data_IF_143191834852
#
_entry.id   IF_143191834852
#
_cell.length_a   1.000
_cell.length_b   1.000
_cell.length_c   1.000
_cell.angle_alpha   90.00
_cell.angle_beta   90.00
_cell.angle_gamma   90.00
#
_symmetry.space_group_name_H-M   'P 1'
#
loop_
_entity.id
_entity.type
_entity.pdbx_description
1 polymer ?
#
# COMPACT_ATOMS: atom_id res chain seq x y z
N UNK A 1 12.43 14.68 -0.78
CA UNK A 1 12.26 15.56 -1.97
C UNK A 1 13.59 15.72 -2.69
N UNK A 2 13.60 16.56 -3.73
CA UNK A 2 14.82 16.79 -4.49
C UNK A 2 15.41 15.48 -4.97
N UNK A 3 14.56 14.57 -5.41
CA UNK A 3 15.02 13.27 -5.89
C UNK A 3 15.46 13.38 -7.35
N UNK A 4 16.60 12.76 -7.66
CA UNK A 4 17.13 12.79 -9.01
C UNK A 4 17.40 11.37 -9.50
N UNK A 5 16.83 11.02 -10.65
CA UNK A 5 17.02 9.69 -11.21
C UNK A 5 16.62 8.62 -10.21
N UNK A 6 15.55 8.89 -9.47
CA UNK A 6 15.05 7.94 -8.49
C UNK A 6 13.54 8.08 -8.32
N UNK A 7 12.88 6.98 -8.00
CA UNK A 7 11.44 6.99 -7.82
C UNK A 7 11.09 6.64 -6.37
N UNK A 8 9.94 7.13 -5.92
CA UNK A 8 9.51 6.87 -4.54
C UNK A 8 8.06 6.44 -4.51
N UNK A 9 7.68 5.73 -3.45
CA UNK A 9 6.33 5.24 -3.31
C UNK A 9 5.75 5.57 -1.94
N UNK A 10 4.69 6.36 -1.91
CA UNK A 10 4.02 6.70 -0.66
C UNK A 10 2.65 6.06 -0.62
N UNK A 11 2.45 5.20 0.36
CA UNK A 11 1.18 4.50 0.49
C UNK A 11 0.96 4.05 1.93
N UNK A 12 -0.27 3.73 2.26
CA UNK A 12 -0.60 3.30 3.61
C UNK A 12 0.03 1.95 3.90
N UNK A 13 -0.81 0.92 3.99
CA UNK A 13 -0.34 -0.44 4.28
C UNK A 13 0.03 -0.59 5.74
N UNK A 14 0.91 0.27 6.22
CA UNK A 14 1.34 0.23 7.62
C UNK A 14 0.92 1.50 8.35
N UNK A 15 0.45 1.32 9.58
CA UNK A 15 0.00 2.46 10.38
C UNK A 15 -1.45 2.81 10.08
N UNK A 16 -1.73 3.23 8.85
CA UNK A 16 -3.10 3.59 8.47
C UNK A 16 -4.01 2.38 8.65
N UNK A 17 -3.48 1.21 8.30
CA UNK A 17 -4.24 -0.03 8.44
C UNK A 17 -4.58 -0.28 9.92
N UNK A 18 -3.63 0.04 10.79
CA UNK A 18 -3.83 -0.16 12.22
C UNK A 18 -3.76 1.17 12.95
N UNK A 19 -4.42 2.19 12.41
CA UNK A 19 -4.40 3.51 13.04
C UNK A 19 -4.87 3.43 14.49
N UNK A 20 -5.83 2.56 14.75
CA UNK A 20 -6.35 2.39 16.11
C UNK A 20 -6.09 0.98 16.62
N UNK A 21 -5.75 0.06 15.72
CA UNK A 21 -5.50 -1.31 16.11
C UNK A 21 -4.02 -1.66 15.98
N UNK A 22 -3.17 -0.65 16.08
CA UNK A 22 -1.73 -0.88 15.97
C UNK A 22 -1.24 -1.74 17.14
N UNK A 23 -1.57 -1.31 18.35
CA UNK A 23 -1.15 -2.04 19.54
C UNK A 23 -1.90 -3.34 19.70
N UNK A 24 -3.12 -3.36 19.21
CA UNK A 24 -3.96 -4.55 19.29
C UNK A 24 -4.01 -5.28 17.96
N UNK A 25 -3.05 -5.00 17.09
CA UNK A 25 -3.01 -5.64 15.78
C UNK A 25 -1.59 -5.73 15.25
N UNK A 26 -1.44 -6.04 13.99
CA UNK A 26 -0.12 -6.18 13.32
C UNK A 26 0.72 -4.91 13.48
N UNK A 27 2.03 -5.08 13.50
CA UNK A 27 2.94 -3.95 13.63
C UNK A 27 3.93 -3.92 12.48
N UNK A 28 4.31 -2.74 12.04
CA UNK A 28 5.27 -2.61 10.95
C UNK A 28 6.67 -2.35 11.49
N UNK A 29 7.67 -2.97 10.86
CA UNK A 29 9.05 -2.79 11.30
C UNK A 29 10.02 -3.31 10.22
N UNK A 30 11.32 -3.08 10.43
CA UNK A 30 12.31 -3.54 9.47
C UNK A 30 12.18 -2.81 8.15
N UNK A 31 11.77 -1.54 8.22
CA UNK A 31 11.62 -0.75 7.02
C UNK A 31 12.98 -0.22 6.58
N UNK A 32 13.62 -0.94 5.68
CA UNK A 32 14.94 -0.55 5.19
C UNK A 32 15.27 -1.25 3.88
N UNK A 33 16.49 -1.05 3.39
CA UNK A 33 16.90 -1.69 2.14
C UNK A 33 15.97 -1.30 0.99
N UNK A 34 15.75 0.01 0.82
CA UNK A 34 14.88 0.48 -0.24
C UNK A 34 13.51 0.91 0.30
N UNK A 35 13.32 0.84 1.61
CA UNK A 35 12.06 1.25 2.21
C UNK A 35 12.29 2.02 3.50
N UNK A 36 11.34 2.87 3.86
CA UNK A 36 11.46 3.67 5.07
C UNK A 36 10.08 4.13 5.54
N UNK A 37 9.99 4.53 6.80
CA UNK A 37 8.72 5.01 7.35
C UNK A 37 8.69 6.53 7.36
N UNK A 38 7.60 7.10 6.85
CA UNK A 38 7.48 8.55 6.81
C UNK A 38 6.14 9.00 7.39
N UNK A 39 6.17 10.07 8.17
CA UNK A 39 4.96 10.60 8.78
C UNK A 39 4.04 11.19 7.70
N UNK A 40 2.73 11.02 7.88
CA UNK A 40 1.76 11.55 6.94
C UNK A 40 1.88 13.07 6.84
N UNK A 41 2.23 13.71 7.94
CA UNK A 41 2.36 15.16 7.97
C UNK A 41 3.43 15.62 6.98
N UNK A 42 4.56 14.93 7.00
CA UNK A 42 5.67 15.27 6.10
C UNK A 42 5.25 15.10 4.65
N UNK A 43 4.49 14.04 4.38
CA UNK A 43 4.04 13.75 3.02
C UNK A 43 2.82 14.60 2.64
N UNK A 44 3.07 15.87 2.29
CA UNK A 44 1.98 16.78 1.93
C UNK A 44 1.22 16.31 0.67
N UNK A 45 1.96 16.02 -0.40
CA UNK A 45 1.33 15.58 -1.65
C UNK A 45 0.57 14.27 -1.46
N UNK A 46 1.22 13.33 -0.79
CA UNK A 46 0.64 12.04 -0.52
C UNK A 46 -0.60 12.18 0.36
N UNK A 47 -0.46 13.00 1.38
CA UNK A 47 -1.55 13.24 2.32
C UNK A 47 -2.76 13.76 1.56
N UNK A 48 -2.51 14.58 0.54
CA UNK A 48 -3.60 15.11 -0.26
C UNK A 48 -4.33 13.96 -0.94
N UNK A 49 -3.56 13.01 -1.44
CA UNK A 49 -4.13 11.85 -2.11
C UNK A 49 -4.98 11.04 -1.12
N UNK A 50 -4.50 10.91 0.10
CA UNK A 50 -5.20 10.15 1.12
C UNK A 50 -6.60 10.74 1.36
N UNK A 51 -6.66 12.07 1.41
CA UNK A 51 -7.92 12.76 1.62
C UNK A 51 -8.91 12.46 0.48
N UNK A 52 -8.39 12.43 -0.75
CA UNK A 52 -9.22 12.17 -1.91
C UNK A 52 -9.77 10.75 -1.87
N UNK A 53 -9.03 9.84 -1.24
CA UNK A 53 -9.46 8.46 -1.13
C UNK A 53 -10.46 8.29 -0.01
N UNK A 54 -10.42 7.14 0.68
CA UNK A 54 -11.33 6.87 1.78
C UNK A 54 -11.39 8.07 2.72
N UNK A 55 -12.48 8.16 3.47
CA UNK A 55 -12.66 9.27 4.42
C UNK A 55 -12.38 8.81 5.85
N UNK A 56 -11.32 9.26 6.50
CA UNK A 56 -11.00 8.84 7.89
C UNK A 56 -11.82 9.59 8.94
N UNK A 57 -12.52 8.83 9.76
CA UNK A 57 -13.32 9.44 10.81
C UNK A 57 -12.50 9.59 12.08
N UNK A 58 -11.86 8.50 12.50
CA UNK A 58 -11.02 8.52 13.69
C UNK A 58 -9.68 7.85 13.42
N UNK A 59 -8.63 8.64 13.24
CA UNK A 59 -7.30 8.09 13.00
C UNK A 59 -6.32 8.61 14.03
N UNK A 60 -5.33 7.79 14.36
CA UNK A 60 -4.34 8.19 15.35
C UNK A 60 -3.75 9.55 14.99
N UNK A 61 -3.30 10.27 15.99
CA UNK A 61 -2.72 11.59 15.76
C UNK A 61 -1.49 11.46 14.88
N UNK A 62 -1.62 11.85 13.62
CA UNK A 62 -0.52 11.77 12.68
C UNK A 62 -0.10 10.31 12.46
N UNK A 63 -0.98 9.55 11.81
CA UNK A 63 -0.70 8.14 11.55
C UNK A 63 0.48 7.99 10.60
N UNK A 64 1.35 7.01 10.89
CA UNK A 64 2.52 6.78 10.05
C UNK A 64 2.17 5.95 8.83
N UNK A 65 2.94 6.11 7.75
CA UNK A 65 2.70 5.36 6.52
C UNK A 65 3.98 4.67 6.06
N UNK A 66 3.83 3.74 5.12
CA UNK A 66 4.97 3.00 4.60
C UNK A 66 5.43 3.61 3.28
N UNK A 67 6.74 3.80 3.15
CA UNK A 67 7.30 4.41 1.96
C UNK A 67 8.34 3.49 1.32
N UNK A 68 8.18 3.25 0.03
CA UNK A 68 9.12 2.41 -0.70
C UNK A 68 9.96 3.25 -1.66
N UNK A 69 11.18 3.55 -1.25
CA UNK A 69 12.07 4.37 -2.07
C UNK A 69 13.06 3.50 -2.85
N UNK A 70 13.95 4.14 -3.59
CA UNK A 70 14.94 3.41 -4.38
C UNK A 70 14.26 2.48 -5.38
N UNK A 71 13.25 3.00 -6.08
CA UNK A 71 12.54 2.18 -7.06
C UNK A 71 12.91 2.55 -8.49
N UNK A 72 12.41 1.78 -9.45
CA UNK A 72 12.69 2.05 -10.86
C UNK A 72 11.39 2.12 -11.66
N UNK A 73 11.35 3.03 -12.62
CA UNK A 73 10.16 3.20 -13.45
C UNK A 73 10.48 2.99 -14.92
N UNK A 74 9.60 2.28 -15.61
CA UNK A 74 9.79 2.00 -17.03
C UNK A 74 8.53 2.35 -17.82
N UNK A 75 8.36 3.65 -18.06
CA UNK A 75 7.23 4.16 -18.82
C UNK A 75 7.66 4.50 -20.24
N UNK A 76 6.90 4.02 -21.22
CA UNK A 76 7.22 4.29 -22.62
C UNK A 76 5.96 4.53 -23.44
N UNK A 77 6.11 5.23 -24.56
CA UNK A 77 4.97 5.51 -25.42
C UNK A 77 4.66 4.33 -26.33
N UNK A 78 5.49 3.30 -26.28
CA UNK A 78 5.28 2.11 -27.09
C UNK A 78 3.92 1.48 -26.76
N UNK A 79 3.59 1.48 -25.48
CA UNK A 79 2.32 0.92 -25.03
C UNK A 79 1.73 1.75 -23.88
N UNK A 80 0.46 1.49 -23.59
CA UNK A 80 -0.23 2.21 -22.52
C UNK A 80 -0.02 1.55 -21.16
N UNK A 81 0.93 0.60 -21.10
CA UNK A 81 1.21 -0.10 -19.85
C UNK A 81 2.46 0.48 -19.19
N UNK A 82 2.47 0.50 -17.87
CA UNK A 82 3.63 1.03 -17.14
C UNK A 82 4.27 -0.09 -16.33
N UNK A 83 5.59 -0.12 -16.33
CA UNK A 83 6.32 -1.13 -15.57
C UNK A 83 7.12 -0.46 -14.45
N UNK A 84 6.63 -0.56 -13.22
CA UNK A 84 7.31 0.06 -12.09
C UNK A 84 7.49 -0.96 -10.98
N UNK A 85 8.73 -1.14 -10.51
CA UNK A 85 8.99 -2.11 -9.45
C UNK A 85 9.86 -1.55 -8.34
N UNK A 86 9.31 -1.53 -7.11
CA UNK A 86 10.06 -1.04 -5.97
C UNK A 86 10.76 -2.19 -5.23
N UNK A 87 12.08 -2.18 -5.15
CA UNK A 87 12.85 -3.24 -4.43
C UNK A 87 12.88 -3.00 -2.92
N UNK A 88 12.04 -2.10 -2.44
CA UNK A 88 12.00 -1.78 -1.02
C UNK A 88 11.67 -3.03 -0.21
N UNK A 89 12.14 -3.05 1.02
CA UNK A 89 11.91 -4.21 1.88
C UNK A 89 11.21 -3.80 3.15
N UNK A 90 10.16 -4.54 3.50
CA UNK A 90 9.44 -4.26 4.73
C UNK A 90 8.96 -5.54 5.37
N UNK A 91 9.00 -5.56 6.68
CA UNK A 91 8.59 -6.74 7.44
C UNK A 91 7.53 -6.38 8.45
N UNK A 92 6.47 -7.16 8.46
CA UNK A 92 5.39 -6.96 9.39
C UNK A 92 5.48 -7.97 10.53
N UNK A 93 5.34 -7.48 11.74
CA UNK A 93 5.43 -8.32 12.90
C UNK A 93 4.04 -8.77 13.32
N UNK A 94 3.75 -10.04 13.09
CA UNK A 94 2.44 -10.57 13.44
C UNK A 94 2.31 -10.63 14.95
N UNK A 95 1.79 -9.54 15.53
CA UNK A 95 1.60 -9.47 16.97
C UNK A 95 2.95 -9.53 17.70
N UNK A 96 3.44 -10.74 17.91
CA UNK A 96 4.72 -10.94 18.58
C UNK A 96 5.86 -10.50 17.66
N UNK A 97 7.09 -10.58 18.14
CA UNK A 97 8.24 -10.16 17.33
C UNK A 97 8.24 -10.87 15.98
N UNK A 98 8.48 -10.10 14.91
CA UNK A 98 8.50 -10.67 13.57
C UNK A 98 7.20 -11.41 13.28
N UNK A 99 7.15 -12.12 12.16
CA UNK A 99 5.96 -12.87 11.79
C UNK A 99 5.76 -12.88 10.28
N UNK A 100 5.30 -11.76 9.75
CA UNK A 100 5.06 -11.67 8.31
C UNK A 100 6.18 -10.89 7.62
N UNK A 101 6.72 -11.46 6.56
CA UNK A 101 7.81 -10.81 5.82
C UNK A 101 7.43 -10.62 4.35
N UNK A 102 7.53 -9.38 3.87
CA UNK A 102 7.17 -9.08 2.48
C UNK A 102 8.27 -8.25 1.80
N UNK A 103 8.49 -8.51 0.52
CA UNK A 103 9.51 -7.77 -0.23
C UNK A 103 9.29 -7.92 -1.73
N UNK A 104 10.18 -7.33 -2.52
CA UNK A 104 10.07 -7.41 -3.98
C UNK A 104 8.76 -6.80 -4.47
N UNK A 105 8.47 -5.56 -4.05
CA UNK A 105 7.26 -4.89 -4.46
C UNK A 105 7.28 -4.65 -5.97
N UNK A 106 6.17 -4.97 -6.63
CA UNK A 106 6.08 -4.81 -8.08
C UNK A 106 4.75 -4.16 -8.48
N UNK A 107 4.78 -3.41 -9.57
CA UNK A 107 3.58 -2.73 -10.03
C UNK A 107 3.39 -2.89 -11.54
N UNK A 108 2.22 -3.40 -11.92
CA UNK A 108 1.91 -3.60 -13.34
C UNK A 108 0.63 -2.85 -13.72
N UNK A 109 0.71 -2.05 -14.78
CA UNK A 109 -0.45 -1.28 -15.25
C UNK A 109 -0.69 -1.52 -16.74
N UNK A 110 -1.96 -1.56 -17.15
CA UNK A 110 -2.29 -1.79 -18.56
C UNK A 110 -3.43 -0.89 -18.99
N UNK A 111 -3.14 0.00 -19.94
CA UNK A 111 -4.15 0.92 -20.45
C UNK A 111 -4.68 1.81 -19.33
N UNK A 112 -3.98 1.82 -18.19
CA UNK A 112 -4.39 2.63 -17.05
C UNK A 112 -5.78 2.25 -16.56
N UNK A 113 -6.28 1.10 -17.01
CA UNK A 113 -7.61 0.64 -16.61
C UNK A 113 -7.54 -0.79 -16.09
N UNK A 114 -6.39 -1.44 -16.26
CA UNK A 114 -6.23 -2.81 -15.79
C UNK A 114 -4.81 -3.07 -15.36
N UNK A 115 -4.61 -3.31 -14.07
CA UNK A 115 -3.28 -3.57 -13.55
C UNK A 115 -3.34 -4.16 -12.16
N UNK A 116 -2.21 -4.69 -11.71
CA UNK A 116 -2.13 -5.27 -10.38
C UNK A 116 -0.70 -5.24 -9.88
N UNK A 117 -0.54 -5.23 -8.57
CA UNK A 117 0.77 -5.20 -7.95
C UNK A 117 1.18 -6.61 -7.54
N UNK A 118 2.44 -6.96 -7.80
CA UNK A 118 2.93 -8.29 -7.44
C UNK A 118 4.05 -8.20 -6.42
N UNK A 119 4.08 -9.15 -5.51
CA UNK A 119 5.11 -9.17 -4.46
C UNK A 119 5.30 -10.57 -3.90
N UNK A 120 6.32 -10.72 -3.07
CA UNK A 120 6.61 -12.02 -2.47
C UNK A 120 6.32 -12.00 -0.96
N UNK A 121 5.48 -12.92 -0.52
CA UNK A 121 5.14 -13.02 0.89
C UNK A 121 5.39 -14.42 1.40
N UNK A 122 6.17 -14.53 2.47
CA UNK A 122 6.49 -15.84 3.03
C UNK A 122 7.12 -16.74 1.96
N UNK A 123 6.60 -17.95 1.84
CA UNK A 123 7.12 -18.89 0.85
C UNK A 123 6.39 -18.74 -0.49
N UNK A 124 5.35 -17.91 -0.52
CA UNK A 124 4.60 -17.71 -1.76
C UNK A 124 5.23 -16.57 -2.56
N UNK A 125 5.23 -16.73 -3.88
CA UNK A 125 5.81 -15.73 -4.76
C UNK A 125 4.86 -15.41 -5.92
N UNK A 126 5.04 -14.23 -6.52
CA UNK A 126 4.20 -13.82 -7.64
C UNK A 126 2.74 -13.79 -7.22
N UNK A 127 2.47 -13.25 -6.04
CA UNK A 127 1.11 -13.18 -5.54
C UNK A 127 0.55 -11.79 -5.79
N UNK A 128 -0.79 -11.69 -5.82
CA UNK A 128 -1.43 -10.41 -6.06
C UNK A 128 -1.40 -9.57 -4.79
N UNK A 129 -0.45 -8.64 -4.73
CA UNK A 129 -0.33 -7.77 -3.58
C UNK A 129 -1.47 -6.76 -3.54
N UNK A 130 -1.80 -6.20 -4.71
CA UNK A 130 -2.89 -5.22 -4.78
C UNK A 130 -3.60 -5.29 -6.13
N UNK A 131 -4.87 -4.88 -6.15
CA UNK A 131 -5.66 -4.89 -7.38
C UNK A 131 -5.89 -3.45 -7.86
N UNK A 132 -5.14 -3.05 -8.89
CA UNK A 132 -5.28 -1.71 -9.44
C UNK A 132 -6.31 -1.66 -10.56
N UNK A 133 -7.34 -0.85 -10.37
CA UNK A 133 -8.37 -0.72 -11.39
C UNK A 133 -8.01 0.38 -12.38
N UNK A 134 -7.56 1.52 -11.87
CA UNK A 134 -7.19 2.61 -12.76
C UNK A 134 -6.25 3.59 -12.07
N UNK A 135 -5.55 4.40 -12.87
CA UNK A 135 -4.62 5.37 -12.30
C UNK A 135 -4.59 6.65 -13.15
N UNK A 136 -4.01 7.70 -12.59
CA UNK A 136 -3.91 8.98 -13.28
C UNK A 136 -2.46 9.45 -13.33
N UNK A 137 -2.16 10.35 -14.25
CA UNK A 137 -0.81 10.88 -14.40
C UNK A 137 -0.78 12.37 -14.04
N UNK A 138 0.37 12.82 -13.57
CA UNK A 138 0.54 14.21 -13.19
C UNK A 138 1.95 14.70 -13.53
N UNK A 139 2.32 15.84 -12.98
CA UNK A 139 3.65 16.39 -13.24
C UNK A 139 4.71 15.56 -12.52
N UNK A 140 5.28 14.61 -13.24
CA UNK A 140 6.30 13.74 -12.68
C UNK A 140 5.75 12.95 -11.51
N UNK A 141 4.43 12.90 -11.38
CA UNK A 141 3.79 12.17 -10.30
C UNK A 141 2.63 11.33 -10.83
N UNK A 142 2.58 10.07 -10.42
CA UNK A 142 1.51 9.18 -10.86
C UNK A 142 0.74 8.65 -9.66
N UNK A 143 -0.58 8.77 -9.70
CA UNK A 143 -1.42 8.30 -8.60
C UNK A 143 -2.23 7.08 -9.00
N UNK A 144 -2.18 6.04 -8.17
CA UNK A 144 -2.91 4.80 -8.44
C UNK A 144 -4.12 4.68 -7.52
N UNK A 145 -5.26 4.33 -8.12
CA UNK A 145 -6.50 4.17 -7.38
C UNK A 145 -7.05 2.74 -7.52
N UNK A 146 -6.76 1.87 -6.58
CA UNK A 146 -7.26 0.46 -6.59
C UNK A 146 -8.76 0.38 -6.38
N UNK A 147 -9.36 -0.75 -6.74
CA UNK A 147 -10.81 -0.92 -6.58
C UNK A 147 -11.16 -1.38 -5.17
N UNK A 148 -11.07 -0.48 -4.20
CA UNK A 148 -11.40 -0.82 -2.82
C UNK A 148 -12.22 0.32 -2.18
N UNK A 149 -13.37 0.61 -2.72
CA UNK A 149 -14.27 1.69 -2.20
C UNK A 149 -14.90 1.34 -0.85
N UNK A 150 -15.47 2.30 -0.18
CA UNK A 150 -16.11 2.07 1.15
C UNK A 150 -17.01 0.84 1.12
N UNK A 151 -16.97 0.08 2.22
CA UNK A 151 -17.76 -1.13 2.31
C UNK A 151 -19.23 -0.84 2.07
N UNK A 152 -19.96 -1.88 1.72
CA UNK A 152 -21.39 -1.74 1.46
C UNK A 152 -22.11 -3.06 1.62
N UNK A 153 -21.78 -3.81 2.67
CA UNK A 153 -22.44 -5.09 2.92
C UNK A 153 -22.23 -5.55 4.36
N UNK A 154 -21.00 -5.95 4.67
CA UNK A 154 -20.67 -6.42 6.02
C UNK A 154 -19.20 -6.80 6.12
N UNK A 155 -18.76 -7.69 5.25
CA UNK A 155 -17.36 -8.12 5.25
C UNK A 155 -16.60 -7.32 4.22
N UNK A 156 -15.72 -6.45 4.67
CA UNK A 156 -14.93 -5.65 3.75
C UNK A 156 -13.47 -6.10 3.72
N UNK A 157 -13.04 -6.63 2.58
CA UNK A 157 -11.68 -7.11 2.44
C UNK A 157 -10.76 -5.97 2.00
N UNK A 158 -9.76 -5.61 2.81
CA UNK A 158 -8.82 -4.50 2.46
C UNK A 158 -7.78 -4.90 1.41
N UNK A 159 -7.22 -6.10 1.57
CA UNK A 159 -6.21 -6.60 0.64
C UNK A 159 -6.72 -7.81 -0.12
N UNK A 160 -6.16 -8.03 -1.31
CA UNK A 160 -6.57 -9.16 -2.14
C UNK A 160 -6.46 -10.46 -1.34
N UNK A 161 -7.35 -11.41 -1.65
CA UNK A 161 -7.35 -12.68 -0.94
C UNK A 161 -5.99 -13.35 -1.04
N UNK A 162 -5.23 -13.05 -2.09
CA UNK A 162 -3.91 -13.66 -2.25
C UNK A 162 -2.95 -13.21 -1.15
N UNK A 163 -2.93 -11.92 -0.86
CA UNK A 163 -2.06 -11.39 0.18
C UNK A 163 -2.58 -11.81 1.57
N UNK A 164 -3.90 -11.76 1.72
CA UNK A 164 -4.53 -12.14 2.99
C UNK A 164 -4.30 -13.61 3.29
N UNK A 165 -4.44 -14.45 2.27
CA UNK A 165 -4.25 -15.88 2.44
C UNK A 165 -2.82 -16.15 2.89
N UNK A 166 -1.89 -15.41 2.31
CA UNK A 166 -0.48 -15.58 2.62
C UNK A 166 -0.13 -15.04 4.01
N UNK A 167 -1.12 -14.54 4.75
CA UNK A 167 -0.86 -14.00 6.08
C UNK A 167 -0.28 -15.09 6.97
N UNK A 168 -0.85 -16.29 6.87
CA UNK A 168 -0.38 -17.41 7.68
C UNK A 168 -0.72 -17.20 9.16
N UNK A 169 -1.52 -16.17 9.45
CA UNK A 169 -1.89 -15.86 10.81
C UNK A 169 -3.24 -16.48 11.15
N UNK A 170 -3.34 -17.00 12.37
CA UNK A 170 -4.58 -17.61 12.82
C UNK A 170 -5.64 -16.53 13.08
N UNK A 171 -5.22 -15.26 13.08
CA UNK A 171 -6.15 -14.17 13.33
C UNK A 171 -6.79 -13.71 12.02
N UNK A 172 -7.42 -14.64 11.31
CA UNK A 172 -8.07 -14.33 10.05
C UNK A 172 -9.19 -13.30 10.27
N UNK A 173 -9.92 -13.47 11.36
CA UNK A 173 -11.01 -12.56 11.68
C UNK A 173 -10.48 -11.14 11.88
N UNK A 174 -9.30 -11.04 12.49
CA UNK A 174 -8.72 -9.72 12.74
C UNK A 174 -8.43 -9.00 11.43
N UNK A 175 -7.78 -9.68 10.50
CA UNK A 175 -7.45 -9.07 9.21
C UNK A 175 -8.70 -8.85 8.36
N UNK A 176 -9.63 -9.80 8.42
CA UNK A 176 -10.86 -9.70 7.66
C UNK A 176 -12.01 -10.34 8.43
N UNK A 177 -13.14 -9.64 8.49
CA UNK A 177 -14.31 -10.15 9.21
C UNK A 177 -15.58 -9.50 8.69
N UNK A 178 -16.73 -9.90 9.24
CA UNK A 178 -18.01 -9.32 8.82
C UNK A 178 -18.19 -7.93 9.43
N UNK A 179 -17.22 -7.05 9.19
CA UNK A 179 -17.28 -5.69 9.72
C UNK A 179 -16.66 -4.70 8.74
N UNK A 180 -16.96 -3.43 8.93
CA UNK A 180 -16.41 -2.39 8.07
C UNK A 180 -16.76 -1.01 8.60
N UNK A 181 -16.62 -0.83 9.91
CA UNK A 181 -16.94 0.45 10.53
C UNK A 181 -16.21 1.58 9.82
N UNK A 182 -16.72 2.80 9.98
CA UNK A 182 -16.12 3.96 9.34
C UNK A 182 -14.60 3.98 9.55
N UNK A 183 -14.17 3.63 10.76
CA UNK A 183 -12.74 3.59 11.06
C UNK A 183 -12.04 2.55 10.20
N UNK A 184 -12.69 1.40 10.02
CA UNK A 184 -12.12 0.33 9.22
C UNK A 184 -11.93 0.81 7.79
N UNK A 185 -12.91 1.52 7.27
CA UNK A 185 -12.84 2.03 5.92
C UNK A 185 -11.60 2.90 5.77
N UNK A 186 -11.34 3.73 6.77
CA UNK A 186 -10.17 4.60 6.72
C UNK A 186 -8.89 3.79 6.62
N UNK A 187 -8.84 2.67 7.34
CA UNK A 187 -7.65 1.82 7.34
C UNK A 187 -7.54 1.09 5.99
N UNK A 188 -8.67 0.96 5.31
CA UNK A 188 -8.71 0.26 4.04
C UNK A 188 -7.86 1.00 2.99
N UNK A 189 -6.95 0.31 2.31
CA UNK A 189 -6.09 0.94 1.26
C UNK A 189 -6.90 1.57 0.13
N UNK A 190 -6.29 2.56 -0.52
CA UNK A 190 -6.93 3.27 -1.63
C UNK A 190 -6.02 4.32 -2.24
N UNK A 191 -5.39 5.18 -1.46
CA UNK A 191 -4.51 6.24 -2.01
C UNK A 191 -3.09 5.76 -2.24
N UNK A 192 -2.67 5.75 -3.50
CA UNK A 192 -1.31 5.36 -3.85
C UNK A 192 -0.63 6.46 -4.64
N UNK A 193 0.48 6.97 -4.13
CA UNK A 193 1.21 8.03 -4.81
C UNK A 193 2.63 7.58 -5.12
N UNK A 194 3.06 7.76 -6.36
CA UNK A 194 4.40 7.35 -6.75
C UNK A 194 5.10 8.49 -7.49
N UNK A 195 6.42 8.53 -7.37
CA UNK A 195 7.22 9.57 -8.00
C UNK A 195 8.12 8.99 -9.09
N UNK A 196 7.99 9.54 -10.30
CA UNK A 196 8.81 9.08 -11.41
C UNK A 196 10.23 9.65 -11.30
N UNK A 197 11.20 8.86 -11.74
CA UNK A 197 12.59 9.28 -11.71
C UNK A 197 12.92 10.18 -12.90
N UNK A 198 14.13 10.74 -12.89
CA UNK A 198 14.56 11.61 -13.98
C UNK A 198 14.76 13.03 -13.48
#
# INVERSE_FOLDING_TARGET
SEEVKNADLYWGFSGSSHHKYDHNGPKFEKAGKGAELTNIDAASAYAETFKKGVFPNNKREKSDILVFHNGEVKTETNHSSYQINWPGEVTMKLGYGDGLVIKDLNLMLKNGNMGELKATVGENSNITLFDVQEYSVSDNTITVTPKIPPCTTGTWKPWHNDLTSKLGSLKSVFFESYTCNNDDIAKKPLPLTVVLNG
#
